data_IF_965366251081
#
_entry.id   IF_965366251081
#
_cell.length_a   1.000
_cell.length_b   1.000
_cell.length_c   1.000
_cell.angle_alpha   90.00
_cell.angle_beta   90.00
_cell.angle_gamma   90.00
#
_symmetry.space_group_name_H-M   'P 1'
#
loop_
_entity.id
_entity.type
_entity.pdbx_description
1 polymer ?
#
# COMPACT_ATOMS: atom_id res chain seq x y z
N UNK A 1 1.81 12.55 -3.34
CA UNK A 1 1.85 11.94 -4.34
C UNK A 1 0.56 11.33 -4.89
N UNK A 2 -0.14 10.76 -4.03
CA UNK A 2 -1.29 10.45 -4.01
C UNK A 2 -2.89 11.19 -4.28
N UNK A 3 -2.75 12.26 -3.43
CA UNK A 3 -3.45 13.10 -3.37
C UNK A 3 -3.54 13.74 -4.44
N UNK A 4 -2.67 14.53 -5.11
CA UNK A 4 -2.68 14.71 -6.12
C UNK A 4 -2.55 14.23 -7.44
N UNK A 5 -2.58 12.99 -7.62
CA UNK A 5 -2.91 11.99 -8.61
C UNK A 5 -4.41 11.87 -8.41
N UNK A 6 -5.30 12.12 -7.48
CA UNK A 6 -6.98 11.76 -7.67
C UNK A 6 -7.76 13.18 -7.68
N UNK A 7 -6.65 14.38 -7.04
CA UNK A 7 -7.23 16.13 -7.49
C UNK A 7 -7.14 15.96 -8.85
N UNK A 8 -6.45 15.58 -9.90
CA UNK A 8 -6.11 15.43 -11.47
C UNK A 8 -7.31 14.55 -12.11
N UNK A 9 -8.05 14.41 -11.22
CA UNK A 9 -8.85 12.95 -11.46
C UNK A 9 -8.77 11.66 -12.03
N UNK A 10 -7.63 11.24 -11.40
CA UNK A 10 -6.93 9.78 -11.75
C UNK A 10 -8.22 8.68 -11.20
N UNK A 11 -8.50 7.63 -11.86
CA UNK A 11 -9.42 6.72 -11.12
C UNK A 11 -8.64 5.61 -10.48
N UNK A 12 -7.00 5.21 -10.73
CA UNK A 12 -6.59 4.70 -10.31
C UNK A 12 -5.57 4.54 -9.83
N UNK A 13 -4.65 4.34 -9.12
CA UNK A 13 -3.24 4.83 -8.72
C UNK A 13 -2.84 3.45 -7.95
N UNK A 14 -1.74 3.22 -8.87
CA UNK A 14 -1.11 2.09 -8.85
C UNK A 14 0.37 1.62 -8.23
N UNK A 15 0.58 0.34 -7.29
CA UNK A 15 2.15 0.22 -7.36
C UNK A 15 2.09 -1.43 -7.46
N UNK A 16 3.73 -1.83 -7.90
CA UNK A 16 3.95 -2.74 -8.35
C UNK A 16 5.50 -2.92 -7.75
N UNK A 17 5.64 -4.16 -7.34
CA UNK A 17 7.10 -4.81 -6.86
C UNK A 17 7.20 -6.13 -7.33
N UNK A 18 8.56 -6.65 -7.42
CA UNK A 18 9.08 -7.90 -7.44
C UNK A 18 8.10 -8.90 -6.35
N UNK A 19 7.33 -9.84 -6.64
CA UNK A 19 6.53 -10.69 -6.13
C UNK A 19 7.92 -11.35 -4.46
N UNK A 20 8.71 -11.36 -5.06
CA UNK A 20 9.69 -11.52 -3.78
C UNK A 20 10.21 -10.44 -2.69
N UNK A 21 9.80 -9.27 -2.81
CA UNK A 21 10.17 -8.08 -2.23
C UNK A 21 9.28 -7.65 -1.25
N UNK A 22 9.45 -8.82 0.09
CA UNK A 22 8.30 -8.56 1.06
C UNK A 22 8.28 -6.90 1.85
N UNK A 23 9.33 -6.45 1.69
CA UNK A 23 9.08 -4.99 2.42
C UNK A 23 8.42 -4.01 1.83
N UNK A 24 8.43 -4.16 0.28
CA UNK A 24 7.76 -3.27 -0.65
C UNK A 24 6.11 -3.94 -0.84
N UNK A 25 6.01 -5.36 -0.75
CA UNK A 25 4.84 -5.47 -0.45
C UNK A 25 4.12 -5.18 0.57
N UNK A 26 4.58 -5.19 1.78
CA UNK A 26 4.10 -5.04 3.10
C UNK A 26 4.21 -3.09 3.08
N UNK A 27 4.64 -2.47 2.77
CA UNK A 27 4.52 -1.12 2.46
C UNK A 27 3.58 -0.67 1.67
N UNK A 28 2.95 -1.14 0.35
CA UNK A 28 1.68 -1.37 -0.10
C UNK A 28 0.74 -1.50 0.50
N UNK A 29 0.14 -2.84 1.17
CA UNK A 29 -0.83 -2.68 2.26
C UNK A 29 -0.57 -1.81 3.22
N UNK A 30 0.30 -1.64 3.72
CA UNK A 30 0.30 -0.35 4.98
C UNK A 30 -0.14 1.11 4.36
N UNK A 31 0.06 1.34 3.12
CA UNK A 31 -0.25 2.40 2.57
C UNK A 31 -1.67 2.58 2.06
N UNK A 32 -2.54 1.74 2.43
CA UNK A 32 -3.82 1.23 1.69
C UNK A 32 -4.31 0.11 0.63
N UNK A 33 -3.18 0.14 -0.31
CA UNK A 33 -3.04 -0.72 -1.58
C UNK A 33 -3.84 -2.02 -2.10
N UNK A 34 -4.78 -2.02 -2.19
CA UNK A 34 -5.50 -3.10 -2.43
C UNK A 34 -4.43 -4.39 -3.18
N UNK A 35 -4.38 -5.60 -3.21
CA UNK A 35 -3.48 -6.80 -3.70
C UNK A 35 -4.76 -7.18 -4.70
N UNK A 36 -4.15 -7.16 -6.10
CA UNK A 36 -5.26 -7.44 -7.21
C UNK A 36 -4.22 -9.16 -8.16
N UNK A 37 -3.27 -9.20 -7.86
CA UNK A 37 -2.46 -10.51 -8.23
C UNK A 37 -0.97 -10.14 -8.45
N UNK A 38 -0.39 -11.16 -9.27
CA UNK A 38 0.91 -11.61 -9.24
C UNK A 38 0.77 -11.79 -10.81
N UNK A 39 1.68 -11.69 -11.56
CA UNK A 39 1.90 -11.77 -13.12
C UNK A 39 2.75 -12.39 -12.92
N UNK A 40 3.21 -13.96 -13.43
CA UNK A 40 3.97 -14.77 -13.67
C UNK A 40 4.78 -14.51 -14.51
N UNK A 41 6.49 -14.67 -14.52
CA UNK A 41 7.54 -14.61 -15.49
C UNK A 41 7.25 -13.01 -15.96
N UNK A 42 6.77 -12.01 -15.88
CA UNK A 42 6.83 -10.25 -16.15
C UNK A 42 7.46 -9.93 -16.66
N UNK A 43 9.25 -10.15 -16.09
CA UNK A 43 10.23 -9.87 -16.62
C UNK A 43 11.32 -10.67 -16.35
N UNK A 44 12.50 -10.12 -16.63
CA UNK A 44 14.27 -10.66 -16.32
C UNK A 44 14.00 -9.18 -15.99
N UNK A 45 15.02 -9.51 -14.91
CA UNK A 45 16.04 -8.41 -14.06
C UNK A 45 16.77 -8.55 -13.45
N UNK A 46 18.28 -8.11 -13.90
CA UNK A 46 19.15 -8.79 -13.38
C UNK A 46 19.90 -9.69 -13.74
N UNK A 47 19.38 -10.57 -14.69
CA UNK A 47 19.76 -12.30 -14.85
C UNK A 47 18.59 -13.30 -14.38
N UNK A 48 17.97 -12.54 -13.64
CA UNK A 48 16.50 -13.56 -12.57
C UNK A 48 15.44 -13.06 -13.37
N UNK A 49 14.30 -14.17 -13.18
CA UNK A 49 13.33 -14.31 -13.20
C UNK A 49 12.44 -13.57 -11.76
N UNK A 50 11.44 -12.44 -12.51
CA UNK A 50 10.45 -11.41 -11.66
C UNK A 50 9.26 -11.38 -12.37
N UNK A 51 8.59 -12.00 -11.16
CA UNK A 51 7.16 -11.84 -10.82
C UNK A 51 6.81 -10.85 -10.09
N UNK A 52 5.83 -10.33 -10.75
CA UNK A 52 5.84 -8.88 -10.55
C UNK A 52 3.85 -9.01 -9.67
N UNK A 53 4.09 -8.52 -8.56
CA UNK A 53 2.61 -8.28 -7.03
C UNK A 53 2.12 -6.98 -7.82
N UNK A 54 0.93 -6.71 -7.65
CA UNK A 54 0.34 -5.56 -8.40
C UNK A 54 -0.58 -5.39 -7.17
N UNK A 55 -0.34 -4.21 -7.18
CA UNK A 55 -1.62 -3.57 -5.81
C UNK A 55 -2.24 -2.20 -6.51
N UNK A 56 -3.41 -1.55 -5.71
CA UNK A 56 -4.04 -0.10 -6.62
C UNK A 56 -4.76 0.16 -4.96
N UNK A 57 -5.00 1.56 -5.53
CA UNK A 57 -6.29 2.69 -4.56
C UNK A 57 -7.03 3.01 -6.08
N UNK A 58 -8.04 3.53 -5.79
CA UNK A 58 -9.12 3.59 -6.72
C UNK A 58 -9.71 4.73 -5.87
N UNK A 59 -10.84 5.90 -6.70
CA UNK A 59 -11.10 6.81 -6.32
C UNK A 59 -11.92 6.84 -5.46
N UNK A 60 -12.69 5.77 -5.31
CA UNK A 60 -13.86 6.06 -4.70
C UNK A 60 -13.01 5.00 -3.37
N UNK A 61 -11.84 4.74 -3.16
CA UNK A 61 -11.22 4.04 -1.67
C UNK A 61 -10.28 5.35 -1.64
N UNK A 62 -10.27 6.39 -1.91
CA UNK A 62 -8.89 7.35 -1.34
C UNK A 62 -9.45 8.34 -1.06
N UNK A 63 -10.65 8.74 -0.36
CA UNK A 63 -11.54 9.62 0.92
C UNK A 63 -11.11 9.08 2.24
N UNK A 64 -11.68 7.61 2.32
CA UNK A 64 -11.20 6.73 3.67
C UNK A 64 -9.63 6.75 3.92
N UNK A 65 -8.88 6.20 2.93
CA UNK A 65 -7.46 6.12 2.67
C UNK A 65 -6.72 7.59 3.44
N UNK A 66 -7.28 8.59 2.34
CA UNK A 66 -6.98 10.29 3.15
C UNK A 66 -7.05 10.58 4.64
N UNK A 67 -8.40 10.00 4.61
CA UNK A 67 -8.26 10.38 6.70
C UNK A 67 -7.71 9.51 7.27
N UNK A 68 -7.03 7.87 6.61
CA UNK A 68 -6.45 7.09 7.68
C UNK A 68 -5.27 7.85 7.61
N UNK A 69 -4.81 8.26 6.32
CA UNK A 69 -3.08 9.20 6.78
C UNK A 69 -3.07 10.61 7.28
N UNK A 70 -4.11 11.41 7.39
CA UNK A 70 -4.35 12.38 7.72
C UNK A 70 -4.21 12.03 9.68
N UNK A 71 -5.67 11.29 9.71
CA UNK A 71 -5.30 10.58 11.49
C UNK A 71 -3.53 10.33 11.58
N UNK A 72 -3.00 9.64 11.05
CA UNK A 72 -1.62 9.16 11.06
C UNK A 72 -0.76 10.24 11.65
N UNK A 73 -0.70 10.79 10.60
CA UNK A 73 0.09 12.36 10.74
C UNK A 73 -0.34 13.29 11.86
N UNK A 74 -1.44 13.17 12.08
CA UNK A 74 -1.66 14.15 13.50
C UNK A 74 -0.56 14.18 14.76
N UNK A 75 0.07 15.26 15.09
CA UNK A 75 1.02 15.55 16.07
C UNK A 75 0.78 14.52 17.50
N UNK A 76 -0.61 14.50 17.62
CA UNK A 76 -1.55 13.74 18.71
C UNK A 76 -1.00 12.16 18.89
N UNK A 77 -1.04 11.56 17.31
CA UNK A 77 -0.83 10.16 17.75
C UNK A 77 0.68 9.79 17.69
N UNK A 78 1.36 10.79 18.13
CA UNK A 78 3.07 10.41 18.43
C UNK A 78 3.53 10.98 19.96
N UNK A 79 3.97 10.09 20.56
CA UNK A 79 4.36 10.55 21.84
C UNK A 79 5.94 11.06 22.44
N UNK A 80 5.85 11.68 23.32
CA UNK A 80 7.24 12.48 23.32
C UNK A 80 9.01 12.02 22.63
N UNK A 81 8.63 10.57 22.52
CA UNK A 81 9.52 9.92 21.46
C UNK A 81 9.66 9.87 20.57
N UNK A 82 8.50 10.22 19.86
CA UNK A 82 7.96 10.00 18.49
C UNK A 82 7.88 8.74 17.68
N UNK A 83 7.16 8.24 18.81
CA UNK A 83 6.86 6.74 18.82
C UNK A 83 4.92 7.16 18.62
N UNK A 84 4.76 5.89 17.61
CA UNK A 84 3.30 6.57 16.59
C UNK A 84 2.49 5.84 18.38
N UNK A 85 1.14 6.49 18.46
CA UNK A 85 0.65 5.53 19.30
C UNK A 85 -0.33 4.39 18.17
N UNK A 86 -0.50 5.03 17.42
CA UNK A 86 -2.09 4.37 16.00
C UNK A 86 -1.00 4.24 14.69
N UNK A 87 -0.93 2.89 14.32
CA UNK A 87 -0.02 2.68 13.14
C UNK A 87 -1.21 2.66 11.99
N UNK A 88 -0.25 3.33 10.62
CA UNK A 88 -1.12 3.67 9.78
C UNK A 88 -1.97 2.22 9.02
N UNK A 89 -0.98 1.31 9.36
CA UNK A 89 -1.24 -0.35 8.66
C UNK A 89 -2.58 -1.06 9.72
N UNK A 90 -3.22 -0.57 11.24
CA UNK A 90 -3.94 -0.60 11.37
C UNK A 90 -5.24 0.47 11.19
N UNK A 91 -5.32 1.54 10.71
CA UNK A 91 -6.45 2.73 9.86
C UNK A 91 -6.52 1.91 8.12
N UNK A 92 -5.71 1.19 7.72
CA UNK A 92 -5.88 0.86 6.46
C UNK A 92 -6.29 -0.44 6.08
N UNK A 93 -5.63 -1.14 6.64
CA UNK A 93 -6.10 -2.31 6.70
C UNK A 93 -7.06 -2.80 6.65
N UNK A 94 -8.10 -2.53 7.53
CA UNK A 94 -9.61 -2.34 7.13
C UNK A 94 -10.15 -1.58 5.91
N UNK A 95 -9.63 -1.26 5.01
CA UNK A 95 -10.08 -0.48 3.72
C UNK A 95 -9.67 -1.14 2.66
N UNK A 96 -8.86 -2.34 3.19
CA UNK A 96 -8.19 -2.99 1.91
C UNK A 96 -9.23 -4.18 1.59
N UNK A 97 -9.73 -3.55 -0.18
CA UNK A 97 -10.66 -4.85 -0.87
C UNK A 97 -9.99 -6.31 -0.90
N UNK A 98 -8.45 -6.21 -0.91
CA UNK A 98 -7.86 -7.61 -0.74
C UNK A 98 -6.83 -7.46 -0.09
N UNK A 99 -6.70 -8.33 1.00
CA UNK A 99 -5.27 -8.64 1.59
C UNK A 99 -3.98 -9.78 0.96
N UNK A 100 -2.98 -8.89 0.71
CA UNK A 100 -2.04 -9.56 0.51
C UNK A 100 -1.53 -11.00 1.27
N UNK A 101 -2.19 -12.69 1.23
CA UNK A 101 -2.15 -13.28 1.81
C UNK A 101 -0.59 -13.52 1.70
N UNK A 102 0.14 -13.60 0.74
CA UNK A 102 1.62 -14.33 1.08
C UNK A 102 2.79 -13.39 1.55
N UNK A 103 2.44 -12.18 2.05
CA UNK A 103 2.92 -11.59 3.05
C UNK A 103 2.82 -12.67 4.29
N UNK A 104 2.34 -13.28 4.97
CA UNK A 104 1.81 -13.71 5.76
C UNK A 104 2.54 -15.08 6.38
N UNK A 105 2.84 -15.97 5.04
CA UNK A 105 3.64 -16.89 4.55
C UNK A 105 5.14 -16.96 5.79
N UNK A 106 5.72 -16.36 6.03
CA UNK A 106 7.02 -16.62 6.47
C UNK A 106 7.60 -16.22 8.40
#
# INVERSE_FOLDING_TARGET
>A
MMNYAFELGFRRYEWKCNSLNIPSRKAAQRYGFSYEGTFRQYAINKGRNRDTAWYSIINSEWNLIQEAFEKWFDSKNFDENGQQKISLSSLTEPLLAQKDHFILIK
#
